data_IF_267675004124
#
_entry.id   IF_267675004124
#
_cell.length_a   1.000
_cell.length_b   1.000
_cell.length_c   1.000
_cell.angle_alpha   90.00
_cell.angle_beta   90.00
_cell.angle_gamma   90.00
#
_symmetry.space_group_name_H-M   'P 1'
#
loop_
_entity.id
_entity.type
_entity.pdbx_description
1 polymer ?
#
# COMPACT_ATOMS: atom_id res chain seq x y z
N UNK A 1 -8.45 4.47 -17.98
CA UNK A 1 -8.42 3.37 -17.34
C UNK A 1 -6.56 3.16 -17.09
N UNK A 2 -6.14 2.81 -15.85
CA UNK A 2 -5.25 2.75 -15.02
C UNK A 2 -4.50 1.94 -15.85
N UNK A 3 -2.78 1.71 -16.17
CA UNK A 3 -2.15 0.82 -16.03
C UNK A 3 -1.96 -0.15 -15.54
N UNK A 4 -1.75 -1.49 -15.60
CA UNK A 4 -1.61 -2.88 -15.25
C UNK A 4 -1.00 -2.97 -13.91
N UNK A 5 0.23 -2.17 -14.52
CA UNK A 5 1.23 -2.14 -12.95
C UNK A 5 0.21 -1.47 -11.99
N UNK A 6 0.13 -0.34 -11.92
CA UNK A 6 -0.67 0.34 -11.01
C UNK A 6 -2.11 -0.39 -10.24
N UNK A 7 -2.62 -1.41 -10.88
CA UNK A 7 -3.57 -1.73 -10.47
C UNK A 7 -3.32 -3.12 -9.57
N UNK A 8 -2.23 -3.95 -10.69
CA UNK A 8 -1.34 -5.01 -9.02
C UNK A 8 -0.68 -4.63 -8.30
N UNK A 9 0.25 -3.39 -8.48
CA UNK A 9 1.07 -2.62 -7.68
C UNK A 9 -0.50 -2.30 -6.03
N UNK A 10 -1.16 -2.16 -6.40
CA UNK A 10 -2.30 -1.86 -5.57
C UNK A 10 -2.65 -2.91 -4.59
N UNK A 11 -3.15 -4.17 -5.55
CA UNK A 11 -3.47 -5.45 -4.86
C UNK A 11 -2.60 -5.86 -4.59
N UNK A 12 -1.00 -5.47 -4.68
CA UNK A 12 -0.58 -6.95 -3.51
C UNK A 12 0.42 -5.98 -2.10
N UNK A 13 0.12 -4.56 -2.46
CA UNK A 13 -0.28 -3.18 -1.49
C UNK A 13 -0.89 -3.87 -0.41
N UNK A 14 -2.64 -4.01 -0.72
CA UNK A 14 -3.38 -4.72 0.32
C UNK A 14 -3.41 -5.86 0.29
N UNK A 15 -2.77 -6.70 -0.51
CA UNK A 15 -2.40 -8.14 0.03
C UNK A 15 -1.55 -8.28 1.41
N UNK A 16 -0.53 -7.15 1.57
CA UNK A 16 0.60 -7.05 2.54
C UNK A 16 -0.09 -6.29 3.70
N UNK A 17 -0.87 -5.74 3.71
CA UNK A 17 -1.31 -4.39 4.41
C UNK A 17 -1.91 -5.49 5.31
N UNK A 18 -3.07 -6.56 5.01
CA UNK A 18 -4.20 -7.00 5.48
C UNK A 18 -3.43 -8.41 6.39
N UNK A 19 -1.73 -8.75 6.51
CA UNK A 19 -1.34 -9.36 7.36
C UNK A 19 -1.03 -8.79 8.56
N UNK A 20 -0.97 -7.77 8.31
CA UNK A 20 -0.33 -6.94 10.07
C UNK A 20 -1.42 -7.48 11.33
N UNK A 21 -0.81 -7.99 11.91
CA UNK A 21 -2.08 -8.43 13.53
C UNK A 21 -2.56 -7.14 13.85
N UNK A 22 -2.26 -5.84 14.01
CA UNK A 22 -2.18 -4.88 14.68
C UNK A 22 -3.12 -4.17 13.41
N UNK A 23 -4.57 -4.26 14.10
CA UNK A 23 -5.51 -3.51 13.28
C UNK A 23 -5.50 -2.15 13.23
N UNK A 24 -4.77 -1.42 13.75
CA UNK A 24 -4.49 0.57 13.72
C UNK A 24 -3.50 0.66 12.45
N UNK A 25 -2.91 -0.61 12.49
CA UNK A 25 -2.25 -0.65 11.54
C UNK A 25 -2.30 -0.72 10.17
N UNK A 26 -2.99 -1.89 10.21
CA UNK A 26 -3.65 -2.78 8.61
C UNK A 26 -4.85 -1.73 8.78
N UNK A 27 -5.61 -0.73 9.34
CA UNK A 27 -6.41 0.12 8.95
C UNK A 27 -5.92 1.32 8.06
N UNK A 28 -5.00 2.09 9.06
CA UNK A 28 -4.49 2.97 8.37
C UNK A 28 -3.85 3.15 7.02
N UNK A 29 -2.89 1.87 6.80
CA UNK A 29 -2.20 1.86 5.37
C UNK A 29 -3.12 1.10 4.52
N UNK A 30 -4.51 0.62 4.42
CA UNK A 30 -5.21 0.60 3.87
C UNK A 30 -6.21 1.64 3.03
N UNK A 31 -6.05 2.35 4.28
CA UNK A 31 -6.92 3.64 3.86
C UNK A 31 -5.94 4.17 2.58
N UNK A 32 -4.76 4.91 3.53
CA UNK A 32 -3.91 5.39 2.52
C UNK A 32 -3.47 4.77 1.20
N UNK A 33 -3.56 3.68 0.94
CA UNK A 33 -3.21 2.95 -0.31
C UNK A 33 -4.69 3.21 -1.06
N UNK A 34 -5.62 3.15 -0.70
CA UNK A 34 -6.91 3.57 -1.27
C UNK A 34 -7.24 5.33 -1.73
N UNK A 35 -6.92 6.12 -0.56
CA UNK A 35 -6.79 7.54 -1.27
C UNK A 35 -5.80 7.64 -2.40
N UNK A 36 -4.75 7.28 -2.29
CA UNK A 36 -3.69 7.47 -3.16
C UNK A 36 -4.06 6.33 -4.78
N UNK A 37 -4.71 5.52 -4.39
CA UNK A 37 -4.96 4.94 -5.75
C UNK A 37 -6.21 5.71 -6.80
N UNK A 38 -6.70 6.04 -5.45
CA UNK A 38 -7.72 7.10 -6.08
C UNK A 38 -7.80 8.61 -6.72
N UNK A 39 -6.87 9.56 -5.97
CA UNK A 39 -5.96 10.37 -6.40
C UNK A 39 -5.52 10.31 -8.19
N UNK A 40 -4.29 8.84 -8.19
CA UNK A 40 -3.85 8.29 -9.67
C UNK A 40 -4.93 8.39 -10.66
N UNK A 41 -5.75 7.53 -10.16
CA UNK A 41 -7.07 7.38 -11.08
C UNK A 41 -7.78 8.56 -11.51
N UNK A 42 -8.10 9.62 -10.27
CA UNK A 42 -8.46 10.78 -11.07
C UNK A 42 -7.50 11.22 -11.94
N UNK A 43 -6.35 11.92 -11.76
CA UNK A 43 -5.36 12.47 -12.81
C UNK A 43 -5.16 11.98 -13.75
N UNK A 44 -5.49 10.68 -14.16
CA UNK A 44 -5.09 9.33 -15.51
C UNK A 44 -6.20 9.78 -15.84
N UNK A 45 -7.63 9.42 -15.67
CA UNK A 45 -8.91 10.39 -16.46
C UNK A 45 -8.72 11.74 -16.36
N UNK A 46 -8.45 12.08 -16.18
CA UNK A 46 -8.59 13.98 -16.83
C UNK A 46 -7.24 14.15 -17.79
N UNK A 47 -6.53 13.97 -17.54
CA UNK A 47 -5.10 14.69 -17.87
C UNK A 47 -3.81 13.45 -18.85
N UNK A 48 -4.12 11.97 -18.52
CA UNK A 48 -2.87 11.45 -18.69
C UNK A 48 -1.71 11.86 -17.94
N UNK A 49 -1.58 12.02 -17.09
CA UNK A 49 0.27 12.67 -16.35
C UNK A 49 0.47 11.04 -16.04
N UNK A 50 1.49 11.01 -17.55
CA UNK A 50 2.74 9.86 -17.17
C UNK A 50 3.67 9.69 -16.02
N UNK A 51 3.80 11.15 -15.91
CA UNK A 51 5.34 11.22 -14.38
C UNK A 51 4.23 11.32 -13.35
N UNK A 52 3.24 11.55 -13.07
CA UNK A 52 2.70 11.09 -11.82
C UNK A 52 2.10 9.57 -11.68
N UNK A 53 1.69 8.64 -12.81
CA UNK A 53 1.76 7.58 -12.86
C UNK A 53 3.12 6.48 -12.40
N UNK A 54 4.49 7.40 -12.98
CA UNK A 54 5.84 6.82 -12.65
C UNK A 54 6.10 6.85 -11.33
N UNK A 55 5.73 8.14 -10.95
CA UNK A 55 6.03 8.38 -9.19
C UNK A 55 4.77 7.90 -8.37
N UNK A 56 4.17 7.48 -8.66
CA UNK A 56 2.76 6.31 -8.26
C UNK A 56 3.59 5.28 -7.99
N UNK A 57 4.15 4.75 -9.03
CA UNK A 57 4.95 3.12 -8.86
C UNK A 57 6.02 3.06 -8.04
N UNK A 58 6.56 4.46 -8.48
CA UNK A 58 7.85 4.35 -7.32
C UNK A 58 7.31 4.38 -5.83
N UNK A 59 6.63 5.27 -5.79
CA UNK A 59 6.58 5.22 -4.27
C UNK A 59 6.24 4.36 -3.42
N UNK A 60 5.31 3.93 -3.95
CA UNK A 60 4.14 2.52 -3.51
C UNK A 60 5.26 1.09 -3.59
N UNK A 61 6.06 0.78 -4.49
CA UNK A 61 7.08 0.01 -4.62
C UNK A 61 7.57 0.04 -3.74
N UNK A 62 8.35 1.32 -2.88
CA UNK A 62 9.05 1.62 -1.64
C UNK A 62 8.78 1.52 -0.81
N UNK A 63 7.24 1.64 -0.44
CA UNK A 63 6.08 1.52 0.22
C UNK A 63 6.00 -0.60 0.42
N UNK A 64 5.86 -0.72 -0.44
CA UNK A 64 5.41 -2.15 -0.64
C UNK A 64 6.80 -3.15 0.02
N UNK A 65 7.80 -2.76 -0.23
CA UNK A 65 9.01 -3.15 0.39
C UNK A 65 9.37 -3.14 1.66
N UNK A 66 9.02 -1.78 2.62
CA UNK A 66 8.70 -1.36 3.77
C UNK A 66 7.93 -2.24 4.77
N UNK A 67 6.69 -2.48 4.11
CA UNK A 67 5.22 -3.15 4.30
C UNK A 67 6.00 -4.53 4.56
N UNK A 68 6.75 -4.86 3.73
CA UNK A 68 6.76 -6.58 3.72
C UNK A 68 7.79 -7.15 4.86
N UNK A 69 9.11 -5.86 5.19
CA UNK A 69 10.06 -6.11 5.93
C UNK A 69 9.29 -6.18 6.96
N UNK A 70 8.38 -4.94 7.59
CA UNK A 70 7.32 -4.85 8.66
C UNK A 70 6.64 -5.57 9.09
N UNK A 71 6.02 -6.25 8.18
CA UNK A 71 4.71 -7.50 8.14
C UNK A 71 6.19 -9.00 8.98
N UNK A 72 7.12 -8.69 8.44
CA UNK A 72 7.93 -10.12 9.15
C UNK A 72 8.82 -9.97 10.09
N UNK A 73 8.92 -8.48 10.78
CA UNK A 73 9.84 -8.12 12.11
C UNK A 73 8.57 -7.97 12.60
N UNK A 74 7.11 -7.51 12.39
CA UNK A 74 6.48 -7.52 13.89
C UNK A 74 5.56 -8.54 13.73
N UNK A 75 5.97 -9.38 12.73
CA UNK A 75 5.03 -10.99 13.02
C UNK A 75 6.15 -11.69 14.32
N UNK A 76 7.40 -11.34 13.96
CA UNK A 76 8.27 -12.07 14.87
C UNK A 76 8.64 -11.39 16.21
N UNK A 77 7.75 -10.30 16.35
CA UNK A 77 7.80 -9.45 17.76
C UNK A 77 6.36 -9.59 18.03
N UNK A 78 5.62 -9.97 17.60
CA UNK A 78 3.89 -9.63 18.26
C UNK A 78 3.56 -11.23 19.00
N UNK A 79 3.87 -11.51 19.80
CA UNK A 79 3.30 -12.21 21.12
C UNK A 79 1.88 -11.52 21.87
N UNK A 80 1.26 -12.80 21.43
CA UNK A 80 -0.20 -12.03 22.14
C UNK A 80 -0.24 -12.00 23.91
N UNK A 81 1.24 -11.67 24.43
CA UNK A 81 1.40 -11.33 25.74
C UNK A 81 1.58 -10.52 25.98
N UNK A 82 2.24 -9.70 24.45
CA UNK A 82 2.23 -7.89 24.41
C UNK A 82 0.81 -7.37 24.70
N UNK A 83 0.21 -7.29 25.77
CA UNK A 83 -0.91 -6.62 25.98
C UNK A 83 -1.04 -5.03 25.80
N UNK A 84 -1.36 -4.71 24.71
CA UNK A 84 -1.84 -3.11 24.43
C UNK A 84 -3.12 -3.76 24.38
#
# INVERSE_FOLDING_TARGET
MLPESVNNLYKNLESVILQFKSPAFGSYFLKKAKDEYNDIYTRSCGKKDERAIERYLKDQEELLDILRRQTTIYNMFYDDSSGI
#
